data_IF_353958413194
#
_entry.id   IF_353958413194
#
_cell.length_a   1.000
_cell.length_b   1.000
_cell.length_c   1.000
_cell.angle_alpha   90.00
_cell.angle_beta   90.00
_cell.angle_gamma   90.00
#
_symmetry.space_group_name_H-M   'P 1'
#
loop_
_entity.id
_entity.type
_entity.pdbx_description
1 polymer ?
#
# COMPACT_ATOMS: atom_id res chain seq x y z
N UNK A 1 -3.62 -42.09 10.67
CA UNK A 1 -2.74 -40.72 9.75
C UNK A 1 -3.04 -39.65 9.40
N UNK A 2 -4.20 -39.59 8.61
CA UNK A 2 -4.35 -38.37 7.79
C UNK A 2 -5.29 -37.27 9.42
N UNK A 3 -6.26 -37.76 9.93
CA UNK A 3 -6.52 -37.15 11.10
C UNK A 3 -5.65 -35.98 12.17
N UNK A 4 -4.41 -37.43 12.01
CA UNK A 4 -3.49 -36.37 13.20
C UNK A 4 -2.58 -35.10 12.23
N UNK A 5 -2.67 -35.72 10.88
CA UNK A 5 -1.98 -34.48 9.97
C UNK A 5 -2.86 -33.23 10.30
N UNK A 6 -3.99 -33.58 10.11
CA UNK A 6 -5.03 -32.49 9.82
C UNK A 6 -5.37 -31.48 11.03
N UNK A 7 -4.78 -32.33 12.19
CA UNK A 7 -5.14 -31.30 13.01
C UNK A 7 -3.73 -31.05 13.79
N UNK A 8 -2.31 -31.56 12.89
CA UNK A 8 -1.27 -30.69 13.36
C UNK A 8 -0.97 -29.80 12.13
N UNK A 9 -1.84 -29.32 11.26
CA UNK A 9 -2.05 -28.53 10.31
C UNK A 9 -2.64 -27.51 11.03
N UNK A 10 -3.97 -27.96 11.62
CA UNK A 10 -4.80 -27.05 11.89
C UNK A 10 -4.81 -26.08 13.12
N UNK A 11 -3.74 -26.42 14.02
CA UNK A 11 -2.90 -25.90 15.17
C UNK A 11 -1.83 -24.76 15.05
N UNK A 12 -1.27 -25.43 13.81
CA UNK A 12 0.15 -24.56 13.07
C UNK A 12 -0.52 -23.68 11.87
N UNK A 13 -2.12 -23.39 11.78
CA UNK A 13 -2.42 -22.49 10.87
C UNK A 13 -3.12 -21.57 12.37
N UNK A 14 -3.67 -22.19 13.50
CA UNK A 14 -4.01 -21.06 14.03
C UNK A 14 -3.27 -20.79 15.32
N UNK A 15 -1.77 -21.32 14.96
CA UNK A 15 -0.59 -20.47 15.77
C UNK A 15 -0.15 -19.06 14.80
N UNK A 16 -0.31 -19.77 13.32
CA UNK A 16 0.08 -18.53 12.39
C UNK A 16 -1.21 -17.42 12.28
N UNK A 17 -2.28 -17.61 12.33
CA UNK A 17 -3.28 -16.56 12.56
C UNK A 17 -3.08 -15.68 13.61
N UNK A 18 -2.49 -16.57 14.55
CA UNK A 18 -2.13 -15.76 16.00
C UNK A 18 -0.91 -14.62 16.33
N UNK A 19 0.23 -15.18 15.37
CA UNK A 19 1.48 -14.56 15.20
C UNK A 19 0.94 -12.74 15.20
N UNK A 20 0.24 -12.20 14.35
CA UNK A 20 0.15 -10.69 14.74
C UNK A 20 0.03 -10.27 15.78
N UNK A 21 -1.20 -10.95 16.64
CA UNK A 21 -0.84 -10.30 18.07
C UNK A 21 0.24 -10.44 18.83
N UNK A 22 0.47 -11.57 18.91
CA UNK A 22 2.13 -11.65 19.86
C UNK A 22 3.25 -10.86 19.61
N UNK A 23 3.55 -10.40 18.16
CA UNK A 23 3.97 -9.19 17.41
C UNK A 23 3.69 -7.91 18.00
N UNK A 24 1.83 -7.58 17.91
CA UNK A 24 1.67 -6.30 18.76
C UNK A 24 1.88 -6.61 20.16
N UNK A 25 1.84 -7.46 21.14
CA UNK A 25 2.15 -7.30 21.98
C UNK A 25 3.33 -7.68 22.63
N UNK A 26 4.40 -8.06 21.74
CA UNK A 26 5.91 -7.86 22.13
C UNK A 26 6.32 -6.78 21.59
N UNK A 27 5.93 -5.59 20.54
CA UNK A 27 6.37 -4.38 20.07
C UNK A 27 5.59 -3.22 21.07
N UNK A 28 5.58 -3.50 22.66
CA UNK A 28 5.10 -2.13 22.95
C UNK A 28 5.28 -2.45 24.57
N UNK A 29 7.21 -2.78 25.58
CA UNK A 29 7.12 -1.81 26.86
C UNK A 29 6.37 -0.83 26.70
N UNK A 30 6.81 0.26 27.98
CA UNK A 30 7.15 1.24 28.38
C UNK A 30 8.14 2.29 27.33
N UNK A 31 7.72 1.75 25.79
CA UNK A 31 8.47 2.67 24.63
C UNK A 31 8.10 4.12 25.15
N UNK A 32 8.54 4.83 25.85
CA UNK A 32 7.79 6.22 25.84
C UNK A 32 7.56 6.58 24.15
N UNK A 33 6.21 7.07 24.30
CA UNK A 33 5.37 7.17 23.24
C UNK A 33 6.21 7.85 22.06
N UNK A 34 6.49 7.36 20.54
CA UNK A 34 7.35 7.86 19.61
C UNK A 34 6.57 8.19 18.94
N UNK A 35 6.52 9.95 19.15
CA UNK A 35 6.27 11.38 18.80
C UNK A 35 6.90 10.72 17.51
N UNK A 36 5.93 9.73 16.56
CA UNK A 36 6.04 10.24 14.71
C UNK A 36 5.55 11.57 14.19
N UNK A 37 6.09 12.34 14.43
CA UNK A 37 5.79 13.80 13.69
C UNK A 37 6.77 13.78 12.32
N UNK A 38 6.22 14.59 11.30
CA UNK A 38 6.82 14.67 10.22
C UNK A 38 7.35 16.46 10.31
N UNK A 39 8.75 16.15 10.34
CA UNK A 39 9.88 17.60 10.41
C UNK A 39 9.42 18.14 9.26
N UNK A 40 8.78 19.22 9.47
CA UNK A 40 7.76 20.43 8.50
C UNK A 40 9.38 21.54 8.70
N UNK A 41 10.10 21.57 9.39
CA UNK A 41 11.19 23.03 9.33
C UNK A 41 11.36 23.30 8.25
N UNK A 42 11.98 23.12 7.37
CA UNK A 42 12.74 23.43 6.27
C UNK A 42 11.57 22.70 4.47
N UNK A 43 10.63 22.48 4.87
CA UNK A 43 9.81 21.88 3.82
C UNK A 43 9.15 23.85 3.41
N UNK A 44 8.02 23.66 2.17
CA UNK A 44 7.35 24.76 1.76
C UNK A 44 6.77 24.01 0.59
N UNK A 45 5.24 24.86 0.32
CA UNK A 45 4.54 24.46 -0.64
C UNK A 45 3.89 22.74 -0.30
N UNK A 46 3.59 22.52 -1.47
CA UNK A 46 2.98 20.84 -1.24
C UNK A 46 3.79 20.09 -0.40
N UNK A 47 4.76 19.99 -0.10
CA UNK A 47 5.61 19.44 0.67
C UNK A 47 4.88 19.43 1.94
N UNK A 48 5.43 21.05 2.72
CA UNK A 48 4.69 21.09 3.78
C UNK A 48 3.57 20.64 4.01
N UNK A 49 2.70 21.19 3.53
CA UNK A 49 1.57 21.01 3.13
C UNK A 49 0.84 19.34 3.20
N UNK A 50 1.60 18.42 3.08
CA UNK A 50 1.91 17.24 2.39
C UNK A 50 2.18 16.58 4.32
N UNK A 51 2.86 16.89 4.50
CA UNK A 51 3.64 16.73 6.01
C UNK A 51 2.95 17.33 7.46
N UNK A 52 2.11 18.55 7.34
CA UNK A 52 1.64 18.64 8.34
C UNK A 52 0.05 17.96 8.32
N UNK A 53 -0.37 17.86 6.65
CA UNK A 53 -1.33 16.93 6.86
C UNK A 53 -1.40 15.54 7.49
N UNK A 54 -0.20 14.90 7.68
CA UNK A 54 0.48 13.62 8.58
C UNK A 54 -0.16 14.07 10.00
N UNK A 55 1.19 15.13 10.16
CA UNK A 55 0.78 15.68 11.56
C UNK A 55 -0.72 16.28 12.35
N UNK A 56 -1.26 16.80 12.17
CA UNK A 56 -2.51 17.06 12.18
C UNK A 56 -3.68 15.75 12.18
N UNK A 57 -3.70 15.02 11.01
CA UNK A 57 -4.36 14.12 10.81
C UNK A 57 -4.20 12.80 10.52
N UNK A 58 -3.63 11.96 10.82
CA UNK A 58 -3.09 10.67 10.29
C UNK A 58 -4.24 9.71 9.66
N UNK A 59 -5.93 10.03 9.92
CA UNK A 59 -6.88 9.56 9.39
C UNK A 59 -7.34 9.92 8.05
N UNK A 60 -6.99 11.47 7.87
CA UNK A 60 -7.54 12.32 7.06
C UNK A 60 -6.00 12.19 5.49
N UNK A 61 -4.86 11.97 6.50
CA UNK A 61 -3.70 11.71 5.74
C UNK A 61 -3.83 10.28 4.40
N UNK A 62 -4.22 8.80 5.29
CA UNK A 62 -4.78 8.05 4.86
C UNK A 62 -5.91 8.32 3.60
N UNK A 63 -7.02 9.02 4.15
CA UNK A 63 -8.15 9.14 3.06
C UNK A 63 -7.50 9.52 1.51
N UNK A 64 -6.95 11.12 1.93
CA UNK A 64 -6.00 11.64 0.27
C UNK A 64 -5.50 10.61 -0.07
N UNK A 65 -4.42 9.64 0.35
CA UNK A 65 -3.46 9.05 0.10
C UNK A 65 -4.51 8.05 -0.79
N UNK A 66 -5.29 7.37 -0.05
CA UNK A 66 -5.79 6.13 -0.82
C UNK A 66 -6.75 6.36 -1.90
N UNK A 67 -7.02 7.89 -1.92
CA UNK A 67 -7.64 8.34 -3.52
C UNK A 67 -6.60 8.52 -3.88
N UNK A 68 -5.58 9.64 -3.81
CA UNK A 68 -4.84 10.30 -5.11
C UNK A 68 -4.13 8.80 -5.56
N UNK A 69 -3.32 7.83 -4.88
CA UNK A 69 -2.90 6.50 -5.58
C UNK A 69 -3.69 6.07 -6.61
N UNK A 70 -4.98 5.33 -6.77
CA UNK A 70 -5.17 4.84 -7.98
C UNK A 70 -5.80 6.07 -8.78
N UNK A 71 -5.74 7.45 -8.41
CA UNK A 71 -6.17 8.35 -9.69
C UNK A 71 -4.88 8.87 -10.58
N UNK A 72 -4.32 8.80 -9.71
CA UNK A 72 -2.41 8.76 -10.49
C UNK A 72 -1.99 7.55 -11.25
N UNK A 73 -2.48 6.36 -10.23
CA UNK A 73 -2.41 5.19 -11.42
C UNK A 73 -2.99 5.16 -13.07
N UNK A 74 -4.54 5.61 -12.71
CA UNK A 74 -5.07 5.97 -13.78
C UNK A 74 -4.84 7.12 -15.05
N UNK A 75 -4.11 8.00 -14.31
CA UNK A 75 -3.61 8.83 -15.08
C UNK A 75 -2.77 8.95 -15.85
N UNK A 76 -1.70 8.05 -15.04
CA UNK A 76 -0.56 7.69 -15.80
C UNK A 76 -0.92 6.61 -17.05
N UNK A 77 -1.72 5.78 -16.77
CA UNK A 77 -2.24 4.23 -17.51
C UNK A 77 -2.90 4.80 -18.68
N UNK A 78 -3.14 5.78 -18.73
CA UNK A 78 -4.49 6.63 -19.97
C UNK A 78 -3.25 7.77 -20.77
N UNK A 79 -2.24 8.47 -19.92
CA UNK A 79 -1.22 8.86 -20.39
C UNK A 79 0.22 8.40 -21.65
N UNK A 80 -0.05 6.63 -20.92
CA UNK A 80 1.01 5.39 -21.31
C UNK A 80 0.41 5.25 -22.53
N UNK A 81 -0.91 5.36 -22.86
CA UNK A 81 -1.69 4.53 -23.96
C UNK A 81 -1.89 5.50 -25.11
N UNK A 82 -2.22 6.55 -24.39
CA UNK A 82 -1.56 7.98 -25.78
C UNK A 82 -0.41 8.44 -26.16
N UNK A 83 0.67 7.88 -25.64
CA UNK A 83 1.83 7.83 -25.90
C UNK A 83 2.59 6.42 -27.18
N UNK A 84 1.85 5.70 -26.50
CA UNK A 84 1.75 4.27 -26.69
C UNK A 84 1.44 4.29 -28.55
N UNK A 85 -0.09 4.45 -28.66
CA UNK A 85 -0.75 5.04 -29.47
C UNK A 85 -0.19 5.81 -30.58
N UNK A 86 0.35 7.23 -30.16
CA UNK A 86 0.94 8.15 -31.09
C UNK A 86 2.59 7.59 -31.48
N UNK A 87 2.98 6.84 -30.50
CA UNK A 87 4.65 5.97 -31.43
C UNK A 87 4.04 4.74 -32.61
N UNK A 88 3.08 4.61 -32.21
CA UNK A 88 2.36 3.50 -33.74
C UNK A 88 2.46 1.88 -32.97
N UNK A 89 2.41 1.40 -31.49
CA UNK A 89 2.46 0.59 -31.18
C UNK A 89 1.04 0.38 -30.71
N UNK A 90 0.10 -0.11 -31.85
CA UNK A 90 -1.09 -0.11 -31.58
C UNK A 90 -1.89 -1.63 -31.00
N UNK A 91 -1.52 -1.74 -29.66
CA UNK A 91 -2.18 -2.38 -28.70
C UNK A 91 -3.70 -3.58 -29.02
N UNK A 92 -4.23 -2.52 -29.70
CA UNK A 92 -6.03 -2.52 -29.58
C UNK A 92 -6.27 -3.46 -30.88
N UNK A 93 -5.37 -3.95 -32.10
CA UNK A 93 -6.06 -4.88 -32.91
C UNK A 93 -5.13 -5.85 -32.79
N UNK A 94 -5.13 -7.07 -32.87
CA UNK A 94 -4.95 -8.54 -32.29
C UNK A 94 -4.31 -9.06 -34.00
N UNK A 95 -4.19 -8.25 -35.16
CA UNK A 95 -4.67 -9.03 -36.13
C UNK A 95 -3.50 -10.17 -36.57
N UNK A 96 -2.46 -10.36 -36.08
CA UNK A 96 -1.20 -11.22 -36.53
C UNK A 96 -0.68 -12.03 -35.44
N UNK A 97 -1.46 -12.72 -34.35
CA UNK A 97 -0.97 -13.98 -33.98
C UNK A 97 -1.30 -15.25 -33.63
N UNK A 98 -2.30 -15.44 -34.56
CA UNK A 98 -3.21 -17.21 -34.17
C UNK A 98 -3.59 -16.79 -35.71
N UNK A 99 -2.54 -18.00 -36.85
CA UNK A 99 -2.66 -18.92 -37.87
C UNK A 99 -1.10 -19.41 -38.16
#
# INVERSE_FOLDING_TARGET
MTKLWARIAGIAAMIFLSLPDGVFAAGGGDVAPIVIVADTRNLSGIMWWWAELYNESHLYFALVTVALIPIIGVIFGVLADIIMTHIGIDLKSRDLAEH
#
